data_IF_356059520022
#
_entry.id   IF_356059520022
#
_cell.length_a   1.000
_cell.length_b   1.000
_cell.length_c   1.000
_cell.angle_alpha   90.00
_cell.angle_beta   90.00
_cell.angle_gamma   90.00
#
_symmetry.space_group_name_H-M   'P 1'
#
loop_
_entity.id
_entity.type
_entity.pdbx_description
1 polymer ?
#
# COMPACT_ATOMS: atom_id res chain seq x y z
N UNK A 1 35.89 -33.50 2.95
CA UNK A 1 35.79 -32.48 2.69
C UNK A 1 34.76 -31.24 2.29
N UNK A 2 33.95 -30.98 3.72
CA UNK A 2 34.15 -30.45 4.57
C UNK A 2 34.06 -29.05 4.12
N UNK A 3 33.24 -28.12 4.27
CA UNK A 3 32.33 -28.00 5.80
C UNK A 3 31.46 -27.01 5.74
N UNK A 4 30.32 -27.64 6.46
CA UNK A 4 28.81 -26.96 6.61
C UNK A 4 29.12 -25.98 8.26
N UNK A 5 28.00 -25.01 7.79
CA UNK A 5 27.67 -23.95 9.11
C UNK A 5 28.77 -23.59 10.50
N UNK A 6 28.24 -22.62 10.42
CA UNK A 6 28.02 -21.98 11.91
C UNK A 6 29.45 -21.18 12.24
N UNK A 7 29.51 -20.08 12.18
CA UNK A 7 29.89 -18.69 14.22
C UNK A 7 29.45 -17.70 13.28
N UNK A 8 28.13 -16.85 13.78
CA UNK A 8 28.19 -16.15 14.79
C UNK A 8 28.83 -14.92 15.53
N UNK A 9 28.10 -13.94 15.07
CA UNK A 9 28.97 -12.36 15.76
C UNK A 9 27.67 -11.57 15.29
N UNK A 10 26.42 -11.59 15.59
CA UNK A 10 25.84 -10.61 16.24
C UNK A 10 24.73 -10.11 17.54
N UNK A 11 25.44 -9.78 18.65
CA UNK A 11 25.27 -9.76 19.99
C UNK A 11 25.80 -8.74 20.36
N UNK A 12 24.87 -7.48 20.83
CA UNK A 12 25.08 -6.53 21.77
C UNK A 12 25.66 -5.56 21.83
N UNK A 13 24.95 -4.36 20.89
CA UNK A 13 25.33 -2.29 21.86
C UNK A 13 23.66 -1.96 21.64
N UNK A 14 22.88 -1.96 22.07
CA UNK A 14 22.67 -1.27 23.70
C UNK A 14 22.09 0.24 23.06
N UNK A 15 20.80 0.12 23.26
CA UNK A 15 19.53 1.13 23.86
C UNK A 15 19.66 2.45 23.19
N UNK A 16 18.25 3.40 22.99
CA UNK A 16 17.97 4.50 23.20
C UNK A 16 16.60 4.37 22.46
N UNK A 17 14.77 4.13 22.81
CA UNK A 17 14.13 5.27 23.77
C UNK A 17 13.71 6.31 23.09
N UNK A 18 12.45 6.44 22.71
CA UNK A 18 11.73 7.75 22.75
C UNK A 18 11.06 7.71 21.31
N UNK A 19 10.23 7.82 21.02
CA UNK A 19 9.32 9.24 20.93
C UNK A 19 7.59 8.48 20.42
N UNK A 20 6.69 8.46 21.43
CA UNK A 20 6.00 9.16 21.49
C UNK A 20 4.79 9.43 20.37
N UNK A 21 3.64 9.36 20.41
CA UNK A 21 2.07 9.96 21.00
C UNK A 21 1.36 9.76 19.88
N UNK A 22 -0.02 8.83 20.32
CA UNK A 22 -0.98 9.24 19.30
C UNK A 22 -1.89 10.81 20.27
N UNK A 23 -2.27 11.43 18.58
CA UNK A 23 -3.11 12.51 18.29
C UNK A 23 -4.68 12.17 19.19
N UNK A 24 -5.12 12.17 20.52
CA UNK A 24 -6.28 12.92 20.39
C UNK A 24 -6.80 13.80 20.39
N UNK A 25 -7.87 14.32 19.74
CA UNK A 25 -8.57 15.55 20.32
C UNK A 25 -10.26 15.50 19.73
N UNK A 26 -11.24 15.72 19.77
CA UNK A 26 -11.61 16.32 20.77
C UNK A 26 -13.60 15.83 20.72
N UNK A 27 -14.42 15.98 21.94
CA UNK A 27 -15.05 17.01 22.90
C UNK A 27 -15.34 16.65 24.02
N UNK A 28 -15.65 17.85 24.53
CA UNK A 28 -16.04 18.13 26.17
C UNK A 28 -17.59 18.26 26.11
N UNK A 29 -18.13 17.87 27.47
CA UNK A 29 -18.97 18.42 28.12
C UNK A 29 -19.27 20.08 28.53
N UNK A 30 -20.08 20.20 29.35
CA UNK A 30 -21.47 19.28 29.89
C UNK A 30 -22.56 20.25 30.29
N UNK A 31 -23.69 20.04 31.19
CA UNK A 31 -24.41 20.02 32.33
C UNK A 31 -25.56 19.35 32.83
N UNK A 32 -25.34 18.32 33.63
CA UNK A 32 -26.27 18.60 34.69
C UNK A 32 -27.55 18.77 35.21
N UNK A 33 -27.89 17.65 35.53
CA UNK A 33 -29.35 17.80 36.85
C UNK A 33 -30.47 18.46 37.19
N UNK A 34 -31.07 18.01 38.09
CA UNK A 34 -31.83 16.47 38.13
C UNK A 34 -33.26 16.97 38.46
N UNK A 35 -33.71 15.87 39.41
CA UNK A 35 -35.32 16.05 39.76
C UNK A 35 -35.90 14.52 39.87
N UNK A 36 -36.51 13.76 40.93
CA UNK A 36 -36.80 12.84 40.91
C UNK A 36 -38.41 12.72 41.65
N UNK A 37 -39.20 12.18 40.90
CA UNK A 37 -40.97 11.56 41.31
C UNK A 37 -41.87 12.57 41.82
N UNK A 38 -43.25 12.42 42.25
CA UNK A 38 -43.86 10.98 42.08
C UNK A 38 -45.25 10.95 41.82
N UNK A 39 -45.88 9.74 41.35
CA UNK A 39 -47.38 9.25 41.44
C UNK A 39 -48.20 10.13 40.88
N UNK A 40 -49.45 9.80 40.27
CA UNK A 40 -50.87 9.56 40.71
C UNK A 40 -51.78 9.23 39.78
N UNK A 41 -53.20 8.52 40.09
CA UNK A 41 -54.02 8.33 39.06
C UNK A 41 -54.76 9.16 38.25
N UNK A 42 -55.19 8.82 37.11
CA UNK A 42 -57.00 9.42 36.95
C UNK A 42 -57.42 9.60 35.46
N UNK A 43 -58.28 8.55 35.00
CA UNK A 43 -59.45 8.90 34.43
C UNK A 43 -59.64 10.15 33.15
N UNK A 44 -59.08 9.61 31.87
CA UNK A 44 -60.14 9.70 30.64
C UNK A 44 -60.42 11.14 30.28
N UNK A 45 -60.53 11.54 28.79
CA UNK A 45 -61.39 11.56 27.99
C UNK A 45 -61.18 11.30 26.57
N UNK A 46 -61.28 11.06 26.06
CA UNK A 46 -62.03 10.74 24.41
C UNK A 46 -60.93 11.96 23.50
N UNK A 47 -60.12 12.12 22.38
CA UNK A 47 -60.57 12.04 21.38
C UNK A 47 -59.39 11.84 20.32
N UNK A 48 -59.19 10.85 19.76
CA UNK A 48 -58.55 10.62 18.00
C UNK A 48 -59.53 11.72 17.21
N UNK A 49 -58.90 11.87 15.76
CA UNK A 49 -57.46 11.51 15.30
C UNK A 49 -57.07 12.55 14.64
N UNK A 50 -55.51 12.37 14.29
CA UNK A 50 -55.18 12.34 12.79
C UNK A 50 -53.77 11.67 12.65
N UNK A 51 -53.99 10.29 12.58
CA UNK A 51 -52.56 9.94 12.02
C UNK A 51 -52.35 9.96 10.56
N UNK A 52 -51.15 10.04 10.13
CA UNK A 52 -50.82 10.09 8.38
C UNK A 52 -50.86 8.71 8.26
N UNK A 53 -51.59 8.38 7.49
CA UNK A 53 -52.04 6.99 7.05
C UNK A 53 -50.99 6.90 5.85
N UNK A 54 -49.80 6.00 6.58
CA UNK A 54 -48.81 5.50 6.01
C UNK A 54 -49.30 4.06 5.28
N UNK A 55 -49.08 4.05 3.37
CA UNK A 55 -50.11 3.43 2.33
C UNK A 55 -48.77 1.68 2.99
N UNK A 56 -49.63 1.03 3.32
CA UNK A 56 -49.23 -0.10 4.18
C UNK A 56 -49.72 -1.67 2.99
N UNK A 57 -49.52 -1.22 1.43
CA UNK A 57 -49.67 -2.41 0.97
C UNK A 57 -48.20 -2.92 -0.16
N UNK A 58 -47.21 -2.06 0.08
CA UNK A 58 -46.04 -2.12 -0.62
C UNK A 58 -44.76 -2.56 -0.02
N UNK A 59 -45.20 -2.45 1.48
CA UNK A 59 -44.00 -2.18 1.96
C UNK A 59 -42.77 -3.33 2.19
N UNK A 60 -43.41 -4.68 1.92
CA UNK A 60 -42.75 -5.57 1.93
C UNK A 60 -41.92 -6.35 0.49
N UNK A 61 -42.98 -5.78 -0.20
CA UNK A 61 -42.21 -6.45 -1.96
C UNK A 61 -41.30 -5.15 -2.24
N UNK A 62 -41.14 -3.66 -2.12
CA UNK A 62 -40.03 -2.95 -1.80
C UNK A 62 -39.11 -3.14 -0.95
N UNK A 63 -39.38 -3.35 0.23
CA UNK A 63 -38.14 -3.98 1.06
C UNK A 63 -37.62 -5.38 0.46
N UNK A 64 -38.17 -6.11 -0.05
CA UNK A 64 -37.55 -7.84 -1.09
C UNK A 64 -36.92 -6.63 -2.27
N UNK A 65 -37.30 -6.16 -2.97
CA UNK A 65 -36.52 -5.42 -3.89
C UNK A 65 -35.57 -5.00 -3.92
N UNK A 66 -35.65 -3.72 -3.12
CA UNK A 66 -34.55 -2.99 -2.04
C UNK A 66 -33.18 -4.42 -1.56
N UNK A 67 -33.57 -5.14 -1.20
CA UNK A 67 -32.76 -6.02 -0.78
C UNK A 67 -31.79 -6.92 -1.51
N UNK A 68 -32.76 -7.55 -2.47
CA UNK A 68 -32.25 -8.07 -3.77
C UNK A 68 -31.20 -6.92 -4.69
N UNK A 69 -31.66 -5.83 -4.95
CA UNK A 69 -30.89 -5.18 -5.58
C UNK A 69 -29.59 -4.25 -5.18
N UNK A 70 -29.21 -3.99 -3.75
CA UNK A 70 -28.14 -4.28 -2.78
C UNK A 70 -27.36 -5.22 -3.23
N UNK A 71 -27.80 -6.56 -2.67
CA UNK A 71 -27.32 -7.70 -2.60
C UNK A 71 -26.71 -8.08 -4.30
N UNK A 72 -27.50 -7.83 -5.47
CA UNK A 72 -26.77 -7.88 -6.54
C UNK A 72 -25.38 -6.58 -6.98
N UNK A 73 -25.54 -5.46 -6.70
CA UNK A 73 -25.06 -4.36 -6.59
C UNK A 73 -23.88 -4.52 -6.37
N UNK A 74 -23.87 -5.70 -4.66
CA UNK A 74 -22.33 -5.76 -4.09
C UNK A 74 -21.55 -7.04 -4.91
N UNK A 75 -22.67 -8.02 -5.27
CA UNK A 75 -22.01 -9.61 -5.99
C UNK A 75 -21.62 -8.65 -7.49
N UNK A 76 -22.40 -7.89 -7.95
CA UNK A 76 -21.62 -6.98 -9.24
C UNK A 76 -20.42 -6.57 -9.18
N UNK A 77 -20.21 -5.17 -8.10
CA UNK A 77 -19.28 -4.93 -7.92
C UNK A 77 -18.21 -5.89 -7.29
N UNK A 78 -18.50 -6.83 -6.30
CA UNK A 78 -17.05 -7.98 -6.03
C UNK A 78 -16.95 -8.52 -7.50
N UNK A 79 -17.22 -9.50 -8.56
CA UNK A 79 -17.11 -9.77 -9.90
C UNK A 79 -16.39 -8.65 -10.61
N UNK A 80 -16.85 -7.38 -10.83
CA UNK A 80 -15.97 -6.23 -11.50
C UNK A 80 -14.66 -6.05 -10.75
N UNK A 81 -14.46 -6.50 -9.26
CA UNK A 81 -13.30 -5.48 -8.36
C UNK A 81 -12.44 -7.03 -8.66
N UNK A 82 -12.68 -8.20 -8.75
CA UNK A 82 -12.04 -9.46 -9.15
C UNK A 82 -11.43 -9.74 -10.18
N UNK A 83 -12.02 -9.40 -11.44
CA UNK A 83 -12.04 -9.46 -12.98
C UNK A 83 -11.28 -8.13 -13.15
N UNK A 84 -11.65 -7.12 -12.77
CA UNK A 84 -10.42 -5.73 -12.87
C UNK A 84 -9.37 -6.26 -12.71
N UNK A 85 -8.71 -6.96 -11.78
CA UNK A 85 -7.16 -6.99 -11.36
C UNK A 85 -6.89 -5.93 -10.70
N UNK A 86 -7.39 -5.20 -10.13
CA UNK A 86 -7.62 -4.16 -8.76
C UNK A 86 -7.10 -4.17 -7.71
N UNK A 87 -6.86 -5.43 -7.41
CA UNK A 87 -5.75 -5.99 -6.19
C UNK A 87 -4.69 -7.06 -6.72
N UNK A 88 -4.41 -7.10 -7.99
CA UNK A 88 -2.80 -7.77 -8.38
C UNK A 88 -1.61 -6.83 -7.94
N UNK A 89 -1.40 -6.39 -6.60
CA UNK A 89 0.06 -6.29 -5.98
C UNK A 89 1.05 -7.48 -6.70
N UNK A 90 1.50 -7.22 -7.89
CA UNK A 90 2.66 -8.05 -8.37
C UNK A 90 4.26 -7.22 -7.39
N UNK A 91 5.22 -8.09 -6.92
CA UNK A 91 6.03 -7.65 -6.75
C UNK A 91 6.97 -6.60 -7.53
N UNK A 92 7.78 -5.28 -7.17
CA UNK A 92 8.68 -4.79 -7.95
C UNK A 92 9.97 -5.27 -8.11
N UNK A 93 10.39 -5.84 -9.52
CA UNK A 93 10.97 -6.31 -10.18
C UNK A 93 11.90 -5.86 -10.62
N UNK A 94 13.88 -5.77 -9.87
CA UNK A 94 14.51 -5.02 -10.42
C UNK A 94 15.62 -5.83 -11.50
N UNK A 95 15.25 -5.26 -12.85
CA UNK A 95 16.27 -6.20 -14.10
C UNK A 95 17.28 -5.31 -14.55
N UNK A 96 18.46 -5.75 -14.47
CA UNK A 96 19.94 -5.32 -15.11
C UNK A 96 20.32 -5.85 -16.13
N UNK A 97 20.08 -5.33 -17.27
CA UNK A 97 20.96 -5.83 -18.18
C UNK A 97 21.77 -5.34 -18.84
N UNK A 98 23.08 -5.42 -19.05
CA UNK A 98 24.13 -5.22 -20.04
C UNK A 98 24.17 -5.71 -21.35
N UNK A 99 24.73 -5.43 -22.10
CA UNK A 99 25.20 -6.14 -23.54
C UNK A 99 24.04 -6.70 -23.70
N UNK A 100 23.46 -6.71 -23.56
CA UNK A 100 21.43 -7.34 -24.14
C UNK A 100 20.98 -8.42 -23.58
N UNK A 101 22.22 -9.21 -22.17
CA UNK A 101 21.78 -10.09 -21.39
C UNK A 101 21.55 -9.84 -19.97
N UNK A 102 20.43 -10.37 -19.59
CA UNK A 102 19.82 -10.37 -17.98
C UNK A 102 21.44 -10.49 -16.96
N UNK A 103 21.97 -9.82 -16.34
CA UNK A 103 22.32 -10.35 -15.16
C UNK A 103 21.85 -10.13 -14.11
N UNK A 104 21.08 -9.16 -13.37
CA UNK A 104 20.15 -9.63 -12.65
C UNK A 104 18.78 -9.47 -12.31
N UNK A 105 18.33 -10.12 -12.07
CA UNK A 105 16.93 -10.02 -12.63
C UNK A 105 15.98 -10.80 -10.77
N UNK A 106 15.85 -9.86 -9.63
CA UNK A 106 15.48 -9.83 -8.72
C UNK A 106 14.28 -9.20 -8.25
N UNK A 107 13.34 -9.33 -7.12
CA UNK A 107 12.05 -8.48 -6.51
C UNK A 107 13.12 -7.47 -6.04
N UNK A 108 13.06 -6.14 -6.17
CA UNK A 108 13.60 -5.19 -5.44
C UNK A 108 13.51 -5.21 -4.08
N UNK A 109 12.43 -5.55 -3.19
CA UNK A 109 12.54 -6.20 -1.39
C UNK A 109 13.30 -7.27 -1.53
N UNK A 110 13.57 -7.95 -2.14
CA UNK A 110 14.58 -9.27 -1.86
C UNK A 110 16.20 -8.55 -1.87
N UNK A 111 16.65 -7.58 -2.28
CA UNK A 111 18.01 -7.26 -2.58
C UNK A 111 18.09 -5.98 -1.37
N UNK A 112 19.70 -6.92 -1.15
CA UNK A 112 20.08 -6.25 0.58
C UNK A 112 20.54 -4.27 -0.41
N UNK A 113 20.68 -3.89 0.46
CA UNK A 113 21.37 -2.49 0.88
C UNK A 113 22.82 -2.68 0.30
N UNK A 114 23.67 -1.57 -0.74
CA UNK A 114 24.57 -1.73 -1.30
C UNK A 114 25.30 -1.85 -2.62
N UNK A 115 26.05 -1.82 -3.28
CA UNK A 115 25.93 -1.31 -4.77
C UNK A 115 26.40 -2.77 -5.34
N UNK A 116 26.18 -2.68 -6.82
CA UNK A 116 25.93 -3.90 -7.69
C UNK A 116 26.64 -3.81 -8.84
N UNK A 117 28.06 -3.79 -9.09
CA UNK A 117 29.04 -3.98 -10.10
C UNK A 117 28.86 -4.69 -10.86
N UNK A 118 28.16 -3.74 -12.35
CA UNK A 118 28.07 -4.26 -13.63
C UNK A 118 28.51 -3.60 -14.94
N UNK A 119 29.25 -5.15 -15.61
CA UNK A 119 30.21 -4.74 -16.62
C UNK A 119 29.56 -4.95 -17.87
N UNK A 120 29.85 -3.99 -18.17
CA UNK A 120 29.17 -2.92 -19.39
C UNK A 120 30.19 -3.52 -21.00
N UNK A 121 30.20 -2.55 -21.89
CA UNK A 121 31.08 -2.20 -23.07
C UNK A 121 32.25 -1.52 -22.59
N UNK A 122 31.75 -0.58 -22.00
CA UNK A 122 33.17 0.73 -21.82
C UNK A 122 33.21 0.52 -20.25
N UNK A 123 33.27 -0.29 -19.36
CA UNK A 123 33.36 -0.60 -18.51
C UNK A 123 32.32 -1.00 -16.95
N UNK A 124 33.04 -0.83 -15.88
CA UNK A 124 32.13 -1.09 -14.85
C UNK A 124 31.11 -0.21 -14.68
N UNK A 125 29.87 -0.20 -14.32
CA UNK A 125 28.74 0.58 -14.22
C UNK A 125 28.36 0.24 -12.69
N UNK A 126 28.58 1.33 -11.51
CA UNK A 126 27.90 0.55 -10.07
C UNK A 126 26.74 1.39 -9.54
N UNK A 127 25.64 0.59 -9.80
CA UNK A 127 24.38 0.48 -9.73
C UNK A 127 24.33 0.81 -7.57
N UNK A 128 23.75 1.37 -7.25
CA UNK A 128 23.91 1.39 -5.80
C UNK A 128 21.95 1.24 -5.32
N UNK A 129 21.34 0.00 -4.69
CA UNK A 129 20.35 -0.19 -3.98
C UNK A 129 20.33 0.36 -2.86
N UNK A 130 19.25 1.35 -2.33
CA UNK A 130 18.97 1.84 -0.75
C UNK A 130 17.72 2.16 -0.56
N UNK A 131 17.35 1.71 0.54
CA UNK A 131 16.04 1.84 0.83
C UNK A 131 14.66 1.47 -0.13
N UNK A 132 15.01 0.54 -0.73
CA UNK A 132 14.19 -0.04 -1.96
C UNK A 132 14.01 0.93 -2.50
N UNK A 133 14.95 1.69 -3.23
CA UNK A 133 15.28 2.49 -4.63
C UNK A 133 16.30 2.18 -5.21
N UNK A 134 16.82 2.46 -6.66
CA UNK A 134 18.07 2.18 -7.01
C UNK A 134 18.25 3.74 -7.47
N UNK A 135 19.62 3.48 -7.75
CA UNK A 135 20.83 4.68 -8.43
C UNK A 135 21.82 4.10 -9.47
N UNK A 136 22.10 4.78 -10.01
CA UNK A 136 23.68 4.63 -10.70
C UNK A 136 24.23 5.49 -9.89
N UNK A 137 25.20 5.19 -9.28
CA UNK A 137 25.87 5.79 -8.62
C UNK A 137 27.40 6.35 -9.36
N UNK A 138 28.20 5.72 -10.51
CA UNK A 138 29.00 5.85 -11.50
C UNK A 138 29.01 5.17 -12.23
N UNK A 139 29.22 5.29 -13.70
CA UNK A 139 29.51 4.70 -15.09
C UNK A 139 30.43 5.41 -16.06
N UNK A 140 31.49 4.83 -16.59
CA UNK A 140 32.24 5.06 -17.48
C UNK A 140 31.60 5.80 -19.03
N UNK A 141 31.03 6.47 -18.71
CA UNK A 141 29.97 7.25 -19.85
C UNK A 141 30.47 8.75 -20.07
N UNK A 142 30.71 9.17 -21.30
CA UNK A 142 30.79 10.73 -21.25
C UNK A 142 29.49 12.10 -20.83
N UNK A 143 28.40 11.19 -21.19
CA UNK A 143 27.30 11.82 -20.81
C UNK A 143 26.79 11.42 -19.28
N UNK A 144 26.80 10.66 -18.98
CA UNK A 144 26.63 10.94 -17.19
C UNK A 144 25.19 10.99 -16.77
N UNK A 145 24.21 10.92 -18.04
CA UNK A 145 22.65 10.44 -18.05
C UNK A 145 22.34 10.04 -17.14
N UNK A 146 22.34 8.53 -16.79
CA UNK A 146 22.26 7.82 -15.90
C UNK A 146 22.40 7.78 -14.58
N UNK A 147 24.18 8.24 -14.41
CA UNK A 147 23.84 9.00 -12.79
C UNK A 147 23.18 10.63 -12.64
N UNK A 148 22.80 11.43 -13.79
CA UNK A 148 22.26 12.34 -13.40
C UNK A 148 20.51 12.27 -13.36
N UNK A 149 19.81 11.11 -13.65
CA UNK A 149 18.83 10.39 -13.42
C UNK A 149 18.41 10.59 -12.21
N UNK A 150 19.36 10.09 -11.11
CA UNK A 150 18.73 9.95 -9.76
C UNK A 150 18.16 8.39 -9.10
N UNK A 151 17.59 8.69 -8.09
CA UNK A 151 16.80 7.26 -7.40
C UNK A 151 14.96 7.12 -7.99
N UNK A 152 15.55 5.96 -8.55
CA UNK A 152 13.79 5.19 -8.92
C UNK A 152 13.38 4.16 -8.03
N UNK A 153 12.31 4.43 -7.91
CA UNK A 153 11.71 3.37 -7.20
C UNK A 153 10.07 2.47 -7.91
N UNK A 154 9.96 3.59 -8.89
CA UNK A 154 8.29 2.93 -9.00
C UNK A 154 8.58 2.25 -10.40
N UNK A 155 7.69 1.19 -10.59
CA UNK A 155 7.98 -0.30 -11.68
C UNK A 155 7.42 1.29 -13.02
N UNK A 156 7.92 0.82 -13.66
CA UNK A 156 7.85 1.69 -15.28
C UNK A 156 9.34 2.17 -15.43
N UNK A 157 9.69 3.12 -14.15
CA UNK A 157 11.26 3.85 -14.41
C UNK A 157 12.66 2.83 -15.08
N UNK A 158 13.07 3.51 -15.32
CA UNK A 158 14.05 3.28 -16.19
C UNK A 158 15.12 3.95 -16.31
N UNK A 159 16.84 4.21 -15.96
CA UNK A 159 17.51 4.63 -15.78
C UNK A 159 18.25 3.67 -17.29
N UNK A 160 18.93 4.45 -18.02
CA UNK A 160 19.70 3.77 -19.54
C UNK A 160 21.01 4.81 -19.41
N UNK A 161 22.42 3.76 -19.71
CA UNK A 161 23.63 4.05 -20.32
C UNK A 161 23.59 3.44 -21.57
N UNK A 162 22.66 4.26 -22.39
CA UNK A 162 23.37 4.08 -23.96
C UNK A 162 24.88 3.66 -24.46
N UNK A 163 25.73 4.35 -24.12
CA UNK A 163 27.24 3.77 -24.60
C UNK A 163 27.58 2.69 -23.91
N UNK A 164 27.75 2.59 -22.81
CA UNK A 164 28.39 1.45 -22.07
C UNK A 164 26.88 0.08 -22.20
N UNK A 165 25.81 0.38 -23.13
CA UNK A 165 24.71 -1.07 -23.08
C UNK A 165 24.30 -1.31 -21.52
N UNK A 166 24.15 -0.47 -20.96
CA UNK A 166 23.76 -0.68 -19.57
C UNK A 166 21.67 -0.13 -18.91
N UNK A 167 21.34 -1.22 -18.77
CA UNK A 167 19.93 -1.02 -19.06
C UNK A 167 19.58 -1.29 -17.49
N UNK A 168 19.15 -0.72 -16.58
CA UNK A 168 18.52 -0.66 -15.40
C UNK A 168 17.04 -0.31 -15.56
N UNK A 169 16.33 -1.41 -14.94
CA UNK A 169 14.64 -0.96 -15.06
C UNK A 169 14.02 -1.88 -14.16
N UNK A 170 12.44 -0.68 -13.91
CA UNK A 170 11.78 -1.30 -12.33
C UNK A 170 10.32 -2.21 -13.35
N UNK A 171 10.28 -3.46 -13.18
CA UNK A 171 8.97 -4.38 -13.92
C UNK A 171 7.78 -4.36 -12.57
N UNK A 172 7.09 -4.63 -13.31
CA UNK A 172 5.54 -5.11 -12.28
C UNK A 172 5.11 -6.41 -13.11
N UNK A 173 5.62 -7.50 -12.04
CA UNK A 173 5.05 -8.81 -12.52
C UNK A 173 3.25 -9.36 -12.75
#
# INVERSE_FOLDING_TARGET
MDAANDKFAVETVLAARFVHEPVAKKEAKPSNSPVSGPKKHARGFSLCPNQPRGNGGNSRRFRLVAALSVILAVAAGGILAYSSGIFREGPVMLVISAKGQSVVSRPLKQIAEGTIPVEGILGTTIVEVKQGRVHVLNSPCENHICMNTGWISNPGQIIVCLPNEVVVRLVKE
#
